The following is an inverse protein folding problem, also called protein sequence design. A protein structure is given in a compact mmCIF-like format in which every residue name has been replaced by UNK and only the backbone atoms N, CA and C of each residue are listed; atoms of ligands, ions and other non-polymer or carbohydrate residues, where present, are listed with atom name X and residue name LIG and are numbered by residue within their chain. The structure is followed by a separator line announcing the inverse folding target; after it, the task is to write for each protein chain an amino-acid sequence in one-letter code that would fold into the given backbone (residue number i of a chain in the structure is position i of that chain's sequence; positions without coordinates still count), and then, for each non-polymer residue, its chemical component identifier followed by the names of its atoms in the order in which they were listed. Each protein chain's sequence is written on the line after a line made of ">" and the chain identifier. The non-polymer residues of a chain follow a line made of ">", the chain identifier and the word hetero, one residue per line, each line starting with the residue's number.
data_IF_371743843383
#
_entry.id   IF_371743843383
#
_cell.length_a   1.000
_cell.length_b   1.000
_cell.length_c   1.000
_cell.angle_alpha   90.00
_cell.angle_beta   90.00
_cell.angle_gamma   90.00
#
_symmetry.space_group_name_H-M   'P 1'
#
loop_
_entity.id
_entity.type
_entity.pdbx_description
1 polymer ?
#
# COMPACT_ATOMS: atom_id res chain seq x y z
N UNK A 1 13.86 25.03 11.53
CA UNK A 1 14.12 24.22 10.15
C UNK A 1 15.27 23.20 10.00
N UNK A 2 16.24 23.19 10.62
CA UNK A 2 17.41 22.67 10.69
C UNK A 2 16.95 20.89 10.84
N UNK A 3 15.89 20.24 12.11
CA UNK A 3 15.96 19.43 12.25
C UNK A 3 14.44 18.53 11.61
N UNK A 4 13.53 19.62 10.89
CA UNK A 4 12.79 19.06 9.88
C UNK A 4 13.45 18.60 8.78
N UNK A 5 14.51 18.86 7.98
CA UNK A 5 15.01 18.60 6.68
C UNK A 5 15.64 17.43 7.28
N UNK A 6 16.34 17.10 7.97
CA UNK A 6 17.17 15.67 8.54
C UNK A 6 15.77 14.89 9.08
N UNK A 7 14.69 15.28 9.34
CA UNK A 7 13.72 14.08 9.74
C UNK A 7 13.37 13.42 8.04
N UNK A 8 13.06 14.55 7.31
CA UNK A 8 12.75 13.93 5.84
C UNK A 8 13.52 13.27 5.19
N UNK A 9 14.74 13.40 5.48
CA UNK A 9 16.31 12.37 4.52
C UNK A 9 16.17 11.37 5.11
N UNK A 10 16.11 11.29 6.57
CA UNK A 10 16.18 9.80 7.42
C UNK A 10 14.86 9.25 6.80
N UNK A 11 13.78 9.73 6.98
CA UNK A 11 12.34 8.92 5.92
C UNK A 11 13.05 8.75 4.53
N UNK A 12 13.06 9.42 3.89
CA UNK A 12 13.58 8.83 2.57
C UNK A 12 14.46 7.69 2.21
N UNK A 13 15.88 7.33 3.44
CA UNK A 13 16.44 6.30 3.52
C UNK A 13 15.67 5.31 3.80
N UNK A 14 14.56 5.45 4.98
CA UNK A 14 14.16 4.17 5.36
C UNK A 14 12.94 3.65 4.31
N UNK A 15 12.53 4.66 3.68
CA UNK A 15 12.39 4.07 2.28
C UNK A 15 12.86 3.28 1.24
N UNK A 16 14.16 3.74 1.14
CA UNK A 16 14.67 3.21 -0.08
C UNK A 16 15.48 1.67 0.48
N UNK A 17 15.71 1.88 1.80
CA UNK A 17 16.22 0.40 2.12
C UNK A 17 15.24 -0.38 2.10
N UNK A 18 14.18 -0.68 2.66
CA UNK A 18 12.57 -1.07 2.63
C UNK A 18 11.91 -1.55 1.61
N UNK A 19 12.14 -0.41 0.84
CA UNK A 19 12.05 -0.57 -0.71
C UNK A 19 12.96 -1.75 -1.44
N UNK A 20 13.68 -1.68 -1.64
CA UNK A 20 15.15 -2.41 -2.02
C UNK A 20 14.90 -3.88 -1.29
N UNK A 21 14.56 -4.04 0.13
CA UNK A 21 14.74 -5.23 0.56
C UNK A 21 13.74 -6.01 -0.28
N UNK A 22 12.41 -5.50 -0.33
CA UNK A 22 11.46 -6.26 -1.15
C UNK A 22 11.48 -6.73 -1.97
N UNK A 23 11.94 -6.42 -3.37
CA UNK A 23 12.20 -7.31 -4.53
C UNK A 23 13.57 -8.50 -4.30
N UNK A 24 14.34 -7.90 -3.29
CA UNK A 24 15.13 -8.94 -3.08
C UNK A 24 14.78 -9.97 -2.41
N UNK A 25 13.79 -10.01 -1.76
CA UNK A 25 13.18 -11.13 -0.87
C UNK A 25 12.33 -12.01 -1.99
N UNK A 26 12.17 -11.24 -2.90
CA UNK A 26 11.24 -12.14 -4.26
C UNK A 26 12.16 -12.83 -4.67
N UNK A 27 13.42 -12.53 -4.98
CA UNK A 27 14.09 -12.98 -6.09
C UNK A 27 14.93 -14.31 -5.30
N UNK A 28 15.16 -13.40 -3.42
CA UNK A 28 15.98 -15.31 -2.95
C UNK A 28 14.52 -15.94 -2.85
N UNK A 29 13.35 -15.96 -2.75
CA UNK A 29 12.72 -16.43 -2.11
C UNK A 29 12.18 -17.81 -3.37
N UNK A 30 11.62 -16.96 -4.77
CA UNK A 30 11.19 -16.99 -5.66
C UNK A 30 11.74 -17.69 -6.93
N UNK A 31 13.32 -17.13 -7.12
CA UNK A 31 13.90 -17.28 -8.27
C UNK A 31 14.42 -18.80 -8.41
N UNK A 32 14.51 -19.57 -7.38
CA UNK A 32 14.18 -20.96 -7.40
C UNK A 32 13.22 -21.63 -7.99
N UNK A 33 12.18 -21.47 -7.82
CA UNK A 33 11.14 -21.45 -8.67
C UNK A 33 10.34 -20.48 -8.87
N UNK A 34 10.51 -20.36 -10.41
CA UNK A 34 10.23 -19.36 -11.35
C UNK A 34 8.32 -19.22 -11.54
N UNK A 35 8.08 -19.96 -11.96
CA UNK A 35 6.57 -19.89 -11.53
C UNK A 35 5.71 -19.85 -10.88
N UNK A 36 6.40 -19.42 -9.92
CA UNK A 36 5.48 -18.61 -8.94
C UNK A 36 6.08 -17.09 -8.76
N UNK A 37 6.64 -16.70 -9.43
CA UNK A 37 7.29 -15.48 -9.71
C UNK A 37 5.45 -14.49 -10.16
N UNK A 38 4.70 -15.45 -10.51
CA UNK A 38 3.55 -14.86 -11.26
C UNK A 38 2.51 -14.44 -10.36
N UNK A 39 2.61 -15.05 -8.63
CA UNK A 39 1.96 -14.70 -7.72
C UNK A 39 1.51 -13.53 -7.28
N UNK A 40 0.47 -13.00 -6.65
CA UNK A 40 -0.10 -11.53 -6.39
C UNK A 40 0.96 -11.27 -5.51
N UNK A 41 1.86 -12.03 -4.52
CA UNK A 41 2.61 -11.97 -3.48
C UNK A 41 3.59 -11.28 -3.92
N UNK A 42 4.54 -12.09 -5.00
CA UNK A 42 5.67 -11.73 -5.32
C UNK A 42 5.67 -10.27 -6.63
N UNK A 43 4.13 -10.16 -7.14
CA UNK A 43 4.26 -8.89 -7.74
C UNK A 43 4.06 -7.60 -6.85
N UNK A 44 2.98 -7.87 -5.97
CA UNK A 44 2.59 -6.63 -5.26
C UNK A 44 3.67 -5.99 -4.84
N UNK A 45 4.21 -7.09 -3.78
CA UNK A 45 6.09 -6.52 -2.78
C UNK A 45 7.29 -6.16 -3.60
N UNK A 46 6.91 -6.76 -5.13
CA UNK A 46 7.76 -5.85 -6.33
C UNK A 46 7.27 -4.54 -6.37
N UNK A 47 6.38 -4.20 -7.05
CA UNK A 47 5.80 -3.17 -7.44
C UNK A 47 5.70 -1.79 -5.81
N UNK A 48 5.37 -2.61 -4.66
CA UNK A 48 5.49 -1.83 -3.80
C UNK A 48 7.13 -1.48 -2.95
N UNK A 49 7.73 -2.53 -3.58
CA UNK A 49 9.25 -1.70 -3.36
C UNK A 49 9.96 -1.09 -4.19
N UNK A 50 9.39 -1.13 -5.63
CA UNK A 50 10.34 -0.02 -6.69
C UNK A 50 9.24 1.20 -6.25
N UNK A 51 8.14 1.51 -5.58
CA UNK A 51 7.39 2.77 -5.58
C UNK A 51 7.81 3.18 -4.16
N UNK A 52 8.20 2.68 -3.28
CA UNK A 52 9.17 2.89 -2.11
C UNK A 52 10.44 3.46 -2.43
N UNK A 53 11.13 2.96 -3.28
CA UNK A 53 12.67 3.39 -3.95
C UNK A 53 11.90 4.60 -4.57
N UNK A 54 11.50 4.60 -5.65
CA UNK A 54 11.24 5.76 -6.43
C UNK A 54 10.63 7.30 -5.32
N UNK A 55 10.09 6.78 -4.49
CA UNK A 55 9.27 7.75 -3.76
C UNK A 55 10.48 8.59 -2.83
N UNK A 56 11.16 7.52 -2.13
CA UNK A 56 12.69 7.99 -1.52
C UNK A 56 13.24 8.73 -2.15
N UNK A 57 13.73 8.41 -3.36
CA UNK A 57 14.62 9.04 -4.64
C UNK A 57 13.73 10.49 -4.72
N UNK A 58 12.70 10.67 -4.77
CA UNK A 58 12.04 11.99 -5.05
C UNK A 58 12.04 12.85 -3.38
N UNK A 59 11.54 12.54 -2.45
CA UNK A 59 11.82 12.62 -1.21
C UNK A 59 13.31 13.48 -0.73
N UNK A 60 14.11 12.59 -1.55
CA UNK A 60 15.82 13.35 -1.37
C UNK A 60 15.76 15.21 -2.09
N UNK A 61 14.95 14.97 -3.13
CA UNK A 61 14.60 15.65 -4.02
C UNK A 61 13.54 17.18 -4.07
N UNK A 62 12.79 17.32 -2.54
CA UNK A 62 11.73 17.94 -2.13
C UNK A 62 10.67 17.36 -3.04
N UNK A 63 10.19 16.20 -3.53
CA UNK A 63 9.08 15.43 -4.48
C UNK A 63 8.80 14.42 -3.89
N UNK A 64 7.12 13.86 -3.99
CA UNK A 64 6.30 13.20 -3.75
C UNK A 64 6.01 12.15 -4.67
N UNK A 65 5.21 10.85 -4.37
CA UNK A 65 4.98 10.17 -5.05
C UNK A 65 3.15 10.41 -4.70
N UNK A 66 2.06 10.47 -5.78
CA UNK A 66 0.99 10.34 -5.10
C UNK A 66 0.86 9.50 -4.24
N UNK A 67 -0.22 9.84 -2.91
CA UNK A 67 -0.58 8.96 -1.86
C UNK A 67 -1.44 7.46 -2.39
N UNK A 68 -2.80 7.84 -3.91
CA UNK A 68 -3.27 6.53 -4.27
C UNK A 68 -2.79 5.80 -4.06
N UNK A 69 -1.07 5.80 -5.20
CA UNK A 69 -0.55 4.48 -5.32
C UNK A 69 0.16 3.79 -4.34
N UNK A 70 0.08 4.42 -3.11
CA UNK A 70 0.64 3.55 -1.65
C UNK A 70 -0.66 2.90 -1.78
N UNK A 71 -1.30 3.49 -1.56
CA UNK A 71 -2.87 3.00 -0.81
C UNK A 71 -3.44 1.91 -1.63
N UNK A 72 -3.05 1.89 -2.66
CA UNK A 72 -3.29 1.06 -3.76
C UNK A 72 -3.05 -0.43 -3.60
N UNK A 73 -1.58 0.05 -3.38
CA UNK A 73 -0.76 -1.10 -3.27
C UNK A 73 -0.12 -1.82 -1.48
N UNK A 74 -0.70 -0.95 -0.84
CA UNK A 74 -0.75 -1.34 0.47
C UNK A 74 -2.18 -1.77 0.82
N UNK A 75 -3.42 -1.88 0.04
CA UNK A 75 -4.24 -2.63 0.34
C UNK A 75 -4.25 -4.08 -0.45
N UNK A 76 -3.56 -3.99 -1.45
CA UNK A 76 -2.95 -5.94 -2.23
C UNK A 76 -2.46 -6.31 -1.61
N UNK A 77 -1.48 -5.61 -0.54
CA UNK A 77 0.03 -6.08 0.37
C UNK A 77 -0.66 -6.94 1.72
N UNK A 78 -1.95 -5.91 2.19
CA UNK A 78 -2.43 -6.31 3.14
C UNK A 78 -3.48 -7.79 2.68
N UNK A 79 -4.18 -7.86 1.98
CA UNK A 79 -4.81 -8.79 1.77
C UNK A 79 -4.06 -10.15 1.08
N UNK A 80 -2.68 -9.97 0.67
CA UNK A 80 -1.57 -11.38 0.90
C UNK A 80 -1.62 -11.18 2.23
N UNK A 81 -0.94 -10.62 3.17
CA UNK A 81 -1.14 -10.76 4.48
C UNK A 81 -1.84 -11.35 5.17
N UNK A 82 -3.29 -11.19 4.97
CA UNK A 82 -4.81 -10.87 5.81
C UNK A 82 -4.95 -12.86 5.38
N UNK A 83 -5.09 -13.19 3.43
CA UNK A 83 -5.57 -14.62 3.29
C UNK A 83 -4.18 -15.47 4.15
N UNK A 84 -3.05 -15.03 4.00
CA UNK A 84 -1.58 -16.05 4.47
C UNK A 84 -2.25 -15.80 6.00
N UNK A 85 -2.27 -15.01 6.89
CA UNK A 85 -2.41 -15.40 7.99
C UNK A 85 -3.51 -15.75 8.56
N UNK A 86 -4.69 -15.42 8.03
CA UNK A 86 -6.19 -15.78 8.23
C UNK A 86 -6.50 -17.33 7.68
N UNK A 87 -6.67 -17.02 6.30
CA UNK A 87 -6.97 -18.76 6.05
C UNK A 87 -6.16 -19.29 5.67
N UNK A 88 -4.87 -19.86 5.20
CA UNK A 88 -3.38 -20.30 4.92
C UNK A 88 -2.59 -20.87 6.00
N UNK A 89 -2.87 -20.58 7.20
CA UNK A 89 -2.05 -21.46 8.31
C UNK A 89 -2.66 -22.28 9.00
N UNK A 90 -3.86 -22.61 8.25
CA UNK A 90 -3.98 -24.14 9.09
C UNK A 90 -4.16 -25.10 7.82
N UNK A 91 -4.03 -24.65 6.85
CA UNK A 91 -3.70 -25.34 5.28
C UNK A 91 -2.23 -25.44 4.78
N UNK A 92 -1.49 -24.95 5.07
CA UNK A 92 -0.27 -25.03 4.41
C UNK A 92 0.39 -24.81 5.89
N UNK A 93 1.23 -25.87 6.17
CA UNK A 93 2.91 -25.96 7.00
C UNK A 93 3.54 -24.33 6.69
N UNK A 94 2.96 -23.14 7.24
CA UNK A 94 3.88 -21.72 7.49
C UNK A 94 4.77 -22.15 7.83
N UNK A 95 6.01 -22.11 7.24
CA UNK A 95 7.59 -21.78 7.51
C UNK A 95 7.34 -20.41 7.78
N UNK A 96 7.72 -20.00 8.99
CA UNK A 96 7.94 -18.80 9.33
C UNK A 96 9.14 -18.12 9.12
N UNK A 97 9.87 -18.29 8.10
CA UNK A 97 11.27 -18.19 8.00
C UNK A 97 11.53 -17.43 6.87
N UNK A 98 12.70 -17.16 6.63
CA UNK A 98 13.68 -16.25 5.31
C UNK A 98 12.58 -15.57 4.47
N UNK A 99 12.61 -15.98 3.52
CA UNK A 99 11.52 -14.84 2.18
C UNK A 99 10.32 -14.99 2.84
N UNK A 100 10.09 -15.80 2.74
CA UNK A 100 8.61 -16.42 3.13
C UNK A 100 8.19 -15.59 3.96
N UNK A 101 8.38 -15.83 5.10
CA UNK A 101 8.48 -14.87 6.39
C UNK A 101 8.17 -13.27 5.99
N UNK A 102 9.33 -12.59 5.20
CA UNK A 102 9.15 -11.39 5.25
C UNK A 102 8.09 -11.05 4.71
N UNK A 103 8.24 -11.62 3.14
CA UNK A 103 6.90 -11.27 1.91
C UNK A 103 5.59 -11.17 2.55
N UNK A 104 4.91 -11.99 3.32
CA UNK A 104 4.00 -12.35 3.60
C UNK A 104 3.71 -12.02 5.07
N UNK A 105 4.53 -11.34 6.25
CA UNK A 105 4.30 -10.74 7.65
C UNK A 105 4.88 -9.50 7.34
N UNK A 106 6.41 -9.65 7.49
CA UNK A 106 7.00 -7.88 7.76
C UNK A 106 7.49 -7.14 6.72
N UNK A 107 7.33 -7.33 5.55
CA UNK A 107 6.76 -6.64 4.59
C UNK A 107 5.87 -5.80 4.41
N UNK A 108 4.63 -6.28 4.66
CA UNK A 108 2.80 -6.08 4.34
C UNK A 108 3.34 -4.81 5.50
N UNK A 109 3.69 -5.19 6.98
CA UNK A 109 3.65 -4.23 7.94
C UNK A 109 4.39 -2.69 8.04
N UNK A 110 5.79 -3.62 7.04
CA UNK A 110 6.37 -2.09 7.08
C UNK A 110 6.11 -1.17 5.78
N UNK A 111 5.73 -1.66 5.01
CA UNK A 111 4.93 -1.11 3.95
C UNK A 111 3.63 0.05 4.18
N UNK A 112 2.92 -1.00 4.73
CA UNK A 112 1.51 -0.32 5.21
C UNK A 112 1.91 0.92 6.47
N UNK A 113 2.94 0.42 7.47
CA UNK A 113 3.14 1.43 8.46
C UNK A 113 4.03 2.59 7.64
N UNK A 114 4.81 2.75 6.43
CA UNK A 114 5.12 3.71 5.49
C UNK A 114 4.24 4.81 5.07
N UNK A 115 3.31 3.85 4.44
CA UNK A 115 2.02 4.58 4.17
C UNK A 115 1.16 5.15 5.15
N UNK A 116 0.94 4.70 6.09
CA UNK A 116 0.05 5.49 7.52
C UNK A 116 1.01 6.41 8.25
N UNK A 117 2.22 6.36 7.93
CA UNK A 117 3.11 7.49 9.45
C UNK A 117 3.66 8.53 8.15
N UNK A 118 4.22 8.49 7.06
CA UNK A 118 4.74 8.80 6.01
C UNK A 118 4.39 9.92 4.74
N UNK A 119 3.14 9.20 4.53
CA UNK A 119 2.32 9.95 3.40
C UNK A 119 1.28 10.23 3.81
N UNK A 120 0.60 11.90 3.34
CA UNK A 120 -0.52 12.45 3.68
C UNK A 120 -1.66 12.33 2.12
N UNK A 121 -2.11 11.06 2.29
CA UNK A 121 -3.54 10.89 1.54
C UNK A 121 -4.67 11.59 1.88
N UNK A 122 -4.55 12.91 1.73
CA UNK A 122 -5.52 13.79 2.00
C UNK A 122 -6.45 14.70 0.96
N UNK A 123 -5.54 14.54 -0.22
CA UNK A 123 -5.91 15.71 -1.58
C UNK A 123 -6.86 15.14 -2.06
N UNK A 124 -8.14 15.68 -2.55
CA UNK A 124 -9.05 15.10 -3.17
C UNK A 124 -10.31 14.49 -3.06
N UNK A 125 -11.09 14.06 -3.64
CA UNK A 125 -12.41 13.69 -3.13
C UNK A 125 -11.81 11.84 -2.92
N UNK A 126 -12.58 11.81 -1.64
CA UNK A 126 -12.08 10.36 -0.84
C UNK A 126 -12.99 9.16 -1.60
N UNK A 127 -14.04 9.56 -2.46
CA UNK A 127 -14.98 8.19 -3.19
C UNK A 127 -13.81 7.42 -3.99
N UNK A 128 -13.67 9.05 -5.06
CA UNK A 128 -12.61 8.86 -6.49
C UNK A 128 -11.52 8.13 -5.92
N UNK A 129 -10.30 7.95 -4.76
CA UNK A 129 -9.67 7.55 -3.96
C UNK A 129 -10.42 5.82 -3.81
N UNK A 130 -11.68 5.55 -3.45
CA UNK A 130 -11.68 4.37 -2.69
C UNK A 130 -12.31 3.72 -4.42
N UNK A 131 -12.64 4.25 -5.10
CA UNK A 131 -12.94 3.23 -6.35
C UNK A 131 -11.52 3.13 -7.11
N UNK A 132 -10.83 3.63 -7.11
CA UNK A 132 -9.29 3.23 -7.77
C UNK A 132 -8.74 2.73 -7.20
N UNK A 133 -8.81 1.97 -5.73
CA UNK A 133 -7.81 1.06 -4.65
C UNK A 133 -7.96 -0.24 -5.17
N UNK A 134 -9.29 -1.22 -5.63
CA UNK A 134 -9.54 -2.21 -6.31
C UNK A 134 -8.82 -2.69 -7.69
N UNK A 135 -8.30 -1.36 -8.65
CA UNK A 135 -7.94 -1.39 -9.77
C UNK A 135 -6.61 -2.43 -9.92
N UNK A 136 -5.74 -2.52 -9.06
CA UNK A 136 -4.52 -3.46 -9.23
C UNK A 136 -5.11 -4.64 -8.95
N UNK A 137 -5.81 -4.95 -7.34
CA UNK A 137 -6.46 -6.43 -7.51
C UNK A 137 -7.09 -7.26 -8.98
N UNK A 138 -7.92 -5.99 -9.23
CA UNK A 138 -8.72 -6.60 -10.60
C UNK A 138 -7.82 -6.86 -12.09
N UNK A 139 -6.87 -6.15 -11.94
CA UNK A 139 -5.60 -6.14 -13.36
C UNK A 139 -5.39 -7.64 -12.92
N UNK A 140 -4.95 -8.42 -11.76
CA UNK A 140 -4.51 -9.38 -11.28
C UNK A 140 -5.10 -10.38 -11.36
N UNK A 141 -6.73 -10.62 -10.99
CA UNK A 141 -7.31 -11.38 -11.17
C UNK A 141 -7.75 -11.52 -12.94
N UNK A 142 -7.96 -10.60 -13.02
CA UNK A 142 -8.10 -10.55 -15.09
C UNK A 142 -6.79 -11.76 -15.60
N UNK A 143 -5.69 -10.68 -15.07
CA UNK A 143 -4.30 -11.67 -15.12
C UNK A 143 -4.31 -13.34 -15.08
N UNK A 144 -4.52 -13.60 -13.84
CA UNK A 144 -4.53 -14.56 -13.73
C UNK A 144 -5.82 -15.98 -14.35
N UNK A 145 -6.84 -15.22 -14.40
CA UNK A 145 -7.71 -15.65 -15.31
C UNK A 145 -7.80 -15.98 -16.77
N UNK A 146 -6.63 -15.15 -17.22
CA UNK A 146 -6.65 -15.64 -18.73
C UNK A 146 -5.11 -16.39 -18.98
N UNK A 147 -4.26 -15.98 -17.80
CA UNK A 147 -3.29 -17.02 -17.60
C UNK A 147 -3.69 -18.79 -17.02
N UNK A 148 -4.57 -18.83 -16.26
CA UNK A 148 -5.21 -20.23 -15.93
C UNK A 148 -5.66 -20.59 -17.23
N UNK A 149 -6.25 -19.96 -17.83
CA UNK A 149 -7.16 -20.56 -19.27
C UNK A 149 -6.29 -21.09 -19.81
N UNK A 150 -4.90 -20.30 -20.44
CA UNK A 150 -3.62 -20.70 -21.23
C UNK A 150 -2.96 -21.84 -20.71
N UNK A 151 -2.75 -22.03 -19.39
CA UNK A 151 -1.78 -22.70 -18.51
C UNK A 151 -2.35 -24.24 -18.36
N UNK A 152 -3.71 -24.07 -18.03
CA UNK A 152 -4.87 -25.15 -17.48
C UNK A 152 -4.63 -25.41 -16.02
N UNK A 153 -4.58 -24.27 -14.99
CA UNK A 153 -4.33 -24.10 -13.82
C UNK A 153 -4.07 -22.64 -13.38
N UNK A 154 -4.67 -22.46 -12.37
CA UNK A 154 -4.71 -21.05 -11.86
C UNK A 154 -3.41 -20.60 -10.98
N UNK A 155 -2.97 -19.35 -10.65
CA UNK A 155 -1.79 -19.18 -9.65
C UNK A 155 -1.67 -19.93 -8.56
N UNK A 156 -2.63 -19.55 -7.84
CA UNK A 156 -3.01 -20.28 -6.48
C UNK A 156 -3.45 -21.64 -6.40
N UNK A 157 -4.14 -22.35 -7.60
CA UNK A 157 -5.14 -23.86 -8.12
C UNK A 157 -6.15 -23.88 -6.77
N UNK A 158 -6.48 -22.83 -6.56
CA UNK A 158 -8.01 -22.95 -5.49
C UNK A 158 -9.35 -23.55 -7.06
N UNK A 159 -9.05 -23.66 -8.16
CA UNK A 159 -10.28 -23.60 -8.68
C UNK A 159 -9.44 -24.26 -9.98
N UNK A 160 -10.32 -25.71 -10.69
CA UNK A 160 -9.78 -25.71 -11.87
C UNK A 160 -10.69 -24.43 -13.10
N UNK A 161 -9.29 -24.17 -14.15
CA UNK A 161 -9.99 -23.30 -14.82
C UNK A 161 -11.20 -23.63 -15.93
N UNK A 162 -11.43 -24.98 -15.76
CA UNK A 162 -12.65 -25.95 -16.89
C UNK A 162 -13.66 -25.82 -15.90
N UNK A 163 -13.91 -25.30 -14.64
CA UNK A 163 -14.84 -25.39 -13.87
C UNK A 163 -15.23 -23.49 -13.80
N UNK A 164 -14.25 -23.02 -13.89
CA UNK A 164 -14.91 -21.65 -13.31
C UNK A 164 -15.75 -20.86 -15.38
N UNK A 165 -16.61 -20.25 -15.24
CA UNK A 165 -16.92 -19.65 -15.86
C UNK A 165 -17.05 -18.29 -15.74
N UNK A 166 -16.97 -17.45 -17.14
CA UNK A 166 -17.06 -15.93 -16.79
C UNK A 166 -17.99 -15.72 -15.78
N UNK A 167 -19.35 -16.18 -15.68
CA UNK A 167 -19.81 -15.43 -14.48
C UNK A 167 -19.58 -15.53 -13.28
N UNK A 168 -18.60 -16.54 -13.19
CA UNK A 168 -18.04 -17.02 -11.64
C UNK A 168 -16.92 -16.27 -11.26
N UNK A 169 -16.27 -15.94 -12.74
CA UNK A 169 -15.01 -14.60 -12.92
C UNK A 169 -15.66 -13.32 -12.03
N UNK A 170 -16.75 -12.99 -12.86
CA UNK A 170 -17.67 -11.92 -12.43
C UNK A 170 -17.68 -11.71 -11.40
N UNK A 171 -18.17 -12.74 -10.70
CA UNK A 171 -18.84 -12.42 -9.41
C UNK A 171 -17.57 -12.23 -8.19
N UNK A 172 -16.57 -13.44 -8.82
CA UNK A 172 -15.20 -13.04 -7.68
C UNK A 172 -14.68 -12.02 -7.73
N UNK A 173 -14.67 -11.03 -9.26
CA UNK A 173 -14.34 -10.20 -9.23
C UNK A 173 -14.84 -8.68 -8.51
N UNK A 174 -16.43 -8.87 -8.18
CA UNK A 174 -17.69 -8.19 -7.56
C UNK A 174 -16.98 -8.24 -6.17
N UNK A 175 -16.51 -9.49 -5.80
CA UNK A 175 -16.18 -9.65 -4.25
C UNK A 175 -15.26 -8.87 -3.66
N UNK A 176 -13.98 -9.35 -4.51
CA UNK A 176 -12.74 -8.53 -4.18
C UNK A 176 -12.25 -7.10 -4.28
N UNK A 177 -13.52 -6.52 -5.22
CA UNK A 177 -13.44 -5.28 -5.42
C UNK A 177 -14.36 -4.70 -4.21
N UNK A 178 -15.19 -5.39 -3.51
CA UNK A 178 -15.89 -4.76 -2.14
C UNK A 178 -15.00 -5.11 -1.06
N UNK A 179 -14.08 -6.23 -1.15
CA UNK A 179 -13.13 -5.81 0.07
C UNK A 179 -12.17 -5.53 -0.07
N UNK A 180 -11.51 -5.08 -1.29
CA UNK A 180 -10.45 -4.17 -1.37
C UNK A 180 -11.18 -2.31 -1.57
N UNK A 181 -12.57 -2.04 -1.83
CA UNK A 181 -13.07 -1.10 -1.35
C UNK A 181 -13.14 -0.75 0.59
N UNK A 182 -13.27 -1.94 0.65
CA UNK A 182 -13.50 -1.82 2.60
C UNK A 182 -12.21 -1.38 2.97
N UNK A 183 -11.25 -2.42 3.03
CA UNK A 183 -9.85 -1.99 3.15
C UNK A 183 -8.62 -0.72 2.78
N UNK A 184 -9.43 -0.32 1.43
CA UNK A 184 -8.87 1.02 1.15
C UNK A 184 -9.66 2.05 2.07
N UNK A 185 -10.48 1.84 2.41
CA UNK A 185 -11.54 2.91 3.33
C UNK A 185 -10.63 3.41 4.87
N UNK A 186 -10.42 1.87 5.60
CA UNK A 186 -9.92 1.75 6.41
C UNK A 186 -8.52 2.27 6.13
N UNK A 187 -8.00 2.23 5.23
CA UNK A 187 -6.48 2.78 5.33
C UNK A 187 -6.40 3.97 4.97
N UNK A 188 -7.84 4.77 4.32
CA UNK A 188 -7.38 6.04 4.02
C UNK A 188 -8.06 7.12 5.92
N UNK A 189 -9.02 6.27 6.48
CA UNK A 189 -9.07 6.71 7.59
C UNK A 189 -7.90 6.87 8.66
N UNK A 190 -7.10 5.22 8.77
CA UNK A 190 -5.95 5.62 9.61
C UNK A 190 -5.37 6.57 9.09
N UNK A 191 -4.45 6.75 7.86
CA UNK A 191 -4.18 7.91 7.39
C UNK A 191 -4.34 9.44 7.75
N UNK A 192 -5.80 9.43 7.74
CA UNK A 192 -6.56 10.43 7.79
C UNK A 192 -6.09 10.90 9.63
N UNK A 193 -6.42 9.81 10.07
CA UNK A 193 -6.07 10.04 12.01
C UNK A 193 -4.44 10.07 12.34
N UNK A 194 -3.61 9.34 11.92
CA UNK A 194 -2.36 9.96 12.25
C UNK A 194 -1.44 11.04 11.73
N UNK A 195 -2.58 11.95 10.72
CA UNK A 195 -2.02 13.19 10.07
C UNK A 195 -2.82 14.14 10.54
N UNK A 196 -3.96 14.04 11.55
CA UNK A 196 -5.01 15.02 12.24
C UNK A 196 -4.12 16.23 13.27
N UNK A 197 -3.49 15.85 13.56
CA UNK A 197 -2.81 16.99 14.14
C UNK A 197 -1.58 17.31 13.94
N UNK A 198 -0.83 17.18 12.43
CA UNK A 198 0.00 18.15 11.76
C UNK A 198 -0.52 19.52 11.14
N UNK A 199 -1.85 19.58 11.42
CA UNK A 199 -2.67 20.68 10.97
C UNK A 199 -2.87 22.02 11.81
N UNK A 200 -2.27 22.05 12.89
CA UNK A 200 -2.34 22.45 13.52
C UNK A 200 -1.65 23.64 14.10
N UNK A 201 -0.94 24.23 13.19
CA UNK A 201 -0.51 26.12 14.14
C UNK A 201 -0.16 27.44 13.31
N UNK A 202 -0.99 27.33 12.32
CA UNK A 202 -0.60 28.84 11.39
C UNK A 202 -1.92 29.94 11.91
N UNK A 203 -3.45 28.77 11.64
CA UNK A 203 -4.22 30.09 12.12
C UNK A 203 -4.56 30.69 13.30
N UNK A 204 -3.92 29.78 14.28
CA UNK A 204 -3.85 30.73 15.78
C UNK A 204 -2.65 31.63 16.16
N UNK A 205 -1.73 31.50 14.87
CA UNK A 205 -0.55 32.81 15.27
C UNK A 205 -1.15 34.51 14.32
N UNK A 206 -1.89 33.85 13.49
CA UNK A 206 -2.36 34.87 12.52
C UNK A 206 -3.70 35.38 13.90
N UNK A 207 -4.61 34.61 13.80
CA UNK A 207 -5.83 35.03 14.71
C UNK A 207 -5.23 35.88 16.04
N UNK A 208 -3.82 35.65 16.82
CA UNK A 208 -2.88 36.47 17.86
C UNK A 208 -2.46 37.50 17.33
N UNK A 209 -2.13 37.20 16.29
CA UNK A 209 -1.35 39.18 15.63
C UNK A 209 -2.40 39.79 15.27
N UNK A 210 -3.67 39.16 14.66
CA UNK A 210 -4.84 40.49 14.53
C UNK A 210 -4.97 41.15 15.89
N UNK A 211 -5.47 40.29 16.54
CA UNK A 211 -6.29 40.66 18.29
C UNK A 211 -4.99 41.66 18.91
N UNK A 212 -3.80 41.40 18.70
CA UNK A 212 -2.64 42.33 19.44
C UNK A 212 -2.68 43.63 18.19
N UNK A 213 -2.95 43.27 17.21
CA UNK A 213 -3.21 44.68 16.32
C UNK A 213 -3.99 45.81 16.61
N UNK A 214 -4.93 45.15 16.56
CA UNK A 214 -7.00 45.32 16.71
C UNK A 214 -6.78 46.53 18.21
N UNK A 215 -5.65 46.10 19.07
CA UNK A 215 -6.01 46.66 20.24
C UNK A 215 -4.89 47.76 20.30
N UNK A 216 -4.09 48.34 19.56
CA UNK A 216 -3.36 49.37 19.05
C UNK A 216 -4.35 50.43 18.40
N UNK A 217 -5.13 50.07 17.83
CA UNK A 217 -5.89 51.33 16.64
C UNK A 217 -6.97 51.74 17.51
N UNK A 218 -7.04 51.28 18.84
CA UNK A 218 -8.56 52.87 19.43
C UNK A 218 -8.01 53.24 20.92
N UNK A 219 -6.65 53.52 20.59
CA UNK A 219 -6.32 54.17 21.78
C UNK A 219 -5.66 55.72 20.91
N UNK A 220 -5.95 56.33 19.99
CA UNK A 220 -5.44 57.77 19.50
C UNK A 220 -7.29 58.41 19.35
#
# INVERSE_FOLDING_TARGET
>A
MSNIIKNDKIIAWIKIVVGISMPIAVLIGYLPIPEYLVEFTCISNTLGGLLLVADGILNLNGKSIPGVLYRNISAGIFFVFAICMGSLSGAYHMNFEGAFFYLHALSPVLFILCYILFFNDREGKAVKKLLVTPVLMLLYLLFDFVLGKFRGSFVYGFFEPDEVSITDALIIGAVFYLMMFAVGALFLFLNKLAHKNKQRPINQCTDVLEHKNGIRKSAF
#
